data_IF_402538921933
#
_entry.id   IF_402538921933
#
_cell.length_a   1.000
_cell.length_b   1.000
_cell.length_c   1.000
_cell.angle_alpha   90.00
_cell.angle_beta   90.00
_cell.angle_gamma   90.00
#
_symmetry.space_group_name_H-M   'P 1'
#
loop_
_entity.id
_entity.type
_entity.pdbx_description
1 polymer ?
#
# COMPACT_ATOMS: atom_id res chain seq x y z
N UNK A 1 7.38 -51.11 -26.44
CA UNK A 1 6.82 -50.39 -25.44
C UNK A 1 6.81 -48.90 -24.99
N UNK A 2 8.01 -48.78 -24.37
CA UNK A 2 8.26 -47.58 -23.61
C UNK A 2 8.69 -46.33 -24.94
N UNK A 3 9.09 -46.84 -26.05
CA UNK A 3 9.07 -45.56 -27.09
C UNK A 3 8.28 -44.96 -28.01
N UNK A 4 6.45 -45.83 -27.71
CA UNK A 4 5.45 -45.22 -27.83
C UNK A 4 5.03 -44.52 -26.91
N UNK A 5 4.94 -44.63 -25.57
CA UNK A 5 4.67 -44.08 -24.30
C UNK A 5 5.21 -42.83 -24.42
N UNK A 6 6.77 -42.84 -24.99
CA UNK A 6 7.45 -41.49 -24.84
C UNK A 6 6.80 -40.10 -25.76
N UNK A 7 6.46 -40.78 -26.65
CA UNK A 7 6.07 -40.13 -27.90
C UNK A 7 4.55 -39.49 -27.55
N UNK A 8 3.90 -40.24 -27.04
CA UNK A 8 2.61 -39.94 -26.90
C UNK A 8 2.48 -39.32 -25.42
N UNK A 9 3.54 -39.21 -24.90
CA UNK A 9 3.91 -37.38 -23.52
C UNK A 9 4.45 -36.22 -24.29
N UNK A 10 4.97 -36.96 -25.13
CA UNK A 10 5.52 -35.24 -25.99
C UNK A 10 4.67 -34.84 -27.01
N UNK A 11 3.34 -35.68 -27.29
CA UNK A 11 2.25 -34.99 -27.87
C UNK A 11 1.64 -34.38 -26.77
N UNK A 12 1.37 -35.25 -26.15
CA UNK A 12 0.26 -34.97 -24.80
C UNK A 12 1.02 -33.21 -24.01
N UNK A 13 2.21 -33.19 -23.63
CA UNK A 13 2.50 -31.95 -23.52
C UNK A 13 2.45 -30.70 -24.30
N UNK A 14 2.48 -31.40 -25.67
CA UNK A 14 2.51 -30.25 -26.79
C UNK A 14 0.84 -29.86 -27.34
N UNK A 15 0.48 -30.27 -27.00
CA UNK A 15 -1.58 -30.82 -27.18
C UNK A 15 -1.72 -29.10 -25.96
N UNK A 16 -1.22 -30.06 -24.54
CA UNK A 16 -1.55 -28.85 -23.40
C UNK A 16 -0.48 -26.97 -23.30
N UNK A 17 0.94 -26.94 -23.59
CA UNK A 17 1.20 -25.95 -24.07
C UNK A 17 0.23 -25.15 -24.97
N UNK A 18 0.12 -26.14 -25.98
CA UNK A 18 -0.83 -25.20 -27.11
C UNK A 18 -2.25 -24.39 -26.45
N UNK A 19 -2.87 -25.84 -26.09
CA UNK A 19 -4.04 -24.83 -24.99
C UNK A 19 -3.58 -24.06 -24.29
N UNK A 20 -2.68 -23.94 -23.49
CA UNK A 20 -3.01 -22.95 -22.24
C UNK A 20 -2.45 -21.95 -23.03
N UNK A 21 -1.64 -21.80 -24.04
CA UNK A 21 -1.22 -20.27 -25.40
C UNK A 21 -2.53 -20.12 -25.86
N UNK A 22 -3.46 -20.82 -26.58
CA UNK A 22 -4.38 -20.33 -27.41
C UNK A 22 -5.37 -19.38 -26.78
N UNK A 23 -5.74 -19.18 -25.98
CA UNK A 23 -6.86 -17.76 -25.83
C UNK A 23 -5.81 -16.51 -25.73
N UNK A 24 -4.88 -16.60 -25.48
CA UNK A 24 -3.76 -15.36 -25.45
C UNK A 24 -3.44 -15.27 -27.23
N UNK A 25 -3.25 -16.11 -28.14
CA UNK A 25 -2.66 -16.02 -29.39
C UNK A 25 -3.61 -14.20 -30.15
N UNK A 26 -4.98 -14.13 -29.60
CA UNK A 26 -5.34 -12.83 -30.53
C UNK A 26 -4.59 -11.53 -29.69
N UNK A 27 -4.06 -11.50 -28.74
CA UNK A 27 -3.43 -10.51 -27.80
C UNK A 27 -2.01 -10.99 -28.32
N UNK A 28 -1.28 -12.17 -28.64
CA UNK A 28 0.26 -12.01 -29.23
C UNK A 28 0.04 -11.70 -30.82
N UNK A 29 -0.65 -12.02 -31.26
CA UNK A 29 -1.18 -11.81 -32.64
C UNK A 29 -1.04 -9.75 -33.28
N UNK A 30 -1.98 -9.13 -31.76
CA UNK A 30 -1.96 -8.05 -31.94
C UNK A 30 -0.51 -7.30 -31.48
N UNK A 31 -0.19 -7.42 -30.78
CA UNK A 31 1.23 -7.05 -30.41
C UNK A 31 2.90 -7.46 -31.46
N UNK A 32 2.40 -8.73 -32.06
CA UNK A 32 3.44 -8.91 -32.84
C UNK A 32 2.82 -7.82 -34.47
N UNK A 33 1.79 -7.47 -34.51
CA UNK A 33 1.74 -6.33 -35.99
C UNK A 33 2.00 -4.94 -35.33
N UNK A 34 1.62 -4.69 -33.80
CA UNK A 34 2.76 -3.87 -33.10
C UNK A 34 3.96 -3.28 -33.41
N UNK A 35 5.00 -4.45 -32.98
CA UNK A 35 6.35 -4.85 -33.17
C UNK A 35 6.54 -4.51 -34.37
N UNK A 36 5.95 -5.42 -35.35
CA UNK A 36 6.57 -4.99 -36.54
C UNK A 36 6.49 -3.73 -37.44
N UNK A 37 5.52 -2.62 -36.96
CA UNK A 37 5.15 -1.73 -37.42
C UNK A 37 5.85 -0.71 -36.72
N UNK A 38 6.59 -0.73 -35.67
CA UNK A 38 7.32 0.02 -34.92
C UNK A 38 8.61 -0.50 -35.55
N UNK A 39 8.93 -1.72 -35.73
CA UNK A 39 10.25 -1.74 -36.01
C UNK A 39 10.48 -1.71 -37.64
N UNK A 40 9.36 -1.53 -38.59
CA UNK A 40 9.46 -1.32 -39.57
C UNK A 40 9.62 0.38 -39.79
N UNK A 41 8.97 1.66 -38.73
CA UNK A 41 9.78 2.63 -38.77
C UNK A 41 10.98 3.14 -38.50
N UNK A 42 11.10 2.63 -37.25
CA UNK A 42 12.70 2.58 -37.00
C UNK A 42 13.87 1.77 -38.14
N UNK A 43 13.21 1.22 -39.06
CA UNK A 43 14.38 0.73 -40.02
C UNK A 43 13.98 1.99 -41.41
N UNK A 44 12.90 2.31 -41.77
CA UNK A 44 12.28 3.38 -42.46
C UNK A 44 13.18 4.76 -42.22
N UNK A 45 14.06 4.75 -41.16
CA UNK A 45 14.55 6.29 -40.68
C UNK A 45 13.49 7.21 -40.82
N UNK A 46 12.16 6.92 -40.82
CA UNK A 46 11.20 8.08 -40.84
C UNK A 46 10.96 8.52 -38.71
N UNK A 47 12.32 9.46 -38.08
CA UNK A 47 12.04 9.60 -36.93
C UNK A 47 10.64 10.53 -36.87
N UNK A 48 9.43 10.82 -36.16
CA UNK A 48 8.85 12.00 -36.28
C UNK A 48 9.61 13.32 -35.40
N UNK A 49 9.44 14.29 -36.77
CA UNK A 49 9.69 15.75 -36.14
C UNK A 49 9.26 16.02 -35.31
N UNK A 50 10.32 16.31 -34.26
CA UNK A 50 9.85 16.75 -33.22
C UNK A 50 9.48 19.03 -33.38
N UNK A 51 8.25 19.11 -33.38
CA UNK A 51 8.35 20.34 -33.36
C UNK A 51 9.09 20.98 -32.71
N UNK A 52 9.95 21.88 -33.72
CA UNK A 52 11.16 22.95 -32.74
C UNK A 52 10.35 24.19 -31.84
N UNK A 53 10.37 24.19 -30.36
CA UNK A 53 10.05 25.51 -29.40
C UNK A 53 9.94 26.61 -30.69
N UNK A 54 8.69 27.58 -30.20
CA UNK A 54 8.57 28.61 -30.88
C UNK A 54 9.47 29.46 -29.87
N UNK A 55 10.34 30.20 -30.73
CA UNK A 55 11.37 31.49 -29.60
C UNK A 55 10.41 32.66 -28.86
N UNK A 56 10.08 32.25 -27.79
CA UNK A 56 9.74 33.03 -26.92
C UNK A 56 10.95 34.63 -26.69
N UNK A 57 10.72 35.69 -26.70
CA UNK A 57 11.54 36.94 -26.42
C UNK A 57 12.96 36.99 -25.40
N UNK A 58 13.63 36.83 -25.66
CA UNK A 58 14.40 37.39 -24.05
C UNK A 58 14.29 38.49 -23.50
N UNK A 59 13.93 38.25 -22.22
CA UNK A 59 13.64 39.26 -21.54
C UNK A 59 15.01 40.46 -21.07
N UNK A 60 15.04 41.62 -21.00
CA UNK A 60 16.18 42.73 -21.24
C UNK A 60 16.85 42.83 -20.06
N UNK A 61 18.10 43.13 -19.27
CA UNK A 61 18.57 42.61 -18.13
C UNK A 61 17.77 44.15 -17.04
N UNK A 62 16.83 43.54 -16.51
CA UNK A 62 16.70 44.09 -15.50
C UNK A 62 17.16 44.41 -14.01
N UNK A 63 17.79 46.15 -14.34
CA UNK A 63 18.54 46.54 -12.87
C UNK A 63 18.09 45.56 -11.95
N UNK A 64 18.93 45.41 -11.02
CA UNK A 64 19.13 44.48 -9.61
C UNK A 64 18.85 45.72 -8.36
N UNK A 65 18.28 46.73 -8.45
CA UNK A 65 18.03 48.20 -7.75
C UNK A 65 17.02 48.41 -7.28
N UNK A 66 16.32 47.57 -6.21
CA UNK A 66 15.20 48.40 -5.53
C UNK A 66 14.34 47.33 -5.36
N UNK A 67 14.50 45.96 -4.82
CA UNK A 67 13.59 44.97 -3.89
C UNK A 67 13.76 45.74 -2.38
N UNK A 68 13.20 46.31 -1.71
CA UNK A 68 13.31 46.41 0.00
C UNK A 68 12.93 45.14 0.57
N UNK A 69 13.45 44.06 0.82
CA UNK A 69 13.50 43.21 2.13
C UNK A 69 12.75 44.26 3.33
N UNK A 70 11.89 43.63 4.15
CA UNK A 70 11.39 44.50 5.22
C UNK A 70 12.21 43.44 6.68
N UNK A 71 12.62 44.64 7.15
CA UNK A 71 13.62 44.29 8.12
C UNK A 71 12.23 44.14 9.26
N UNK A 72 12.91 43.33 10.08
CA UNK A 72 11.94 43.17 11.25
C UNK A 72 11.98 43.88 12.38
N UNK A 73 11.39 44.35 13.46
CA UNK A 73 11.19 45.62 14.63
C UNK A 73 12.68 45.44 15.23
N UNK A 74 13.31 46.43 15.60
CA UNK A 74 14.61 46.70 16.20
C UNK A 74 14.37 46.49 18.05
N UNK A 75 13.46 46.00 18.23
CA UNK A 75 12.96 45.41 19.67
C UNK A 75 11.79 44.42 19.87
N UNK A 76 11.76 43.24 20.42
CA UNK A 76 10.90 42.58 20.92
C UNK A 76 11.27 42.59 22.71
N UNK A 77 10.87 42.21 23.40
CA UNK A 77 11.31 42.25 24.66
C UNK A 77 11.74 40.92 24.66
N UNK A 78 12.85 41.10 26.27
CA UNK A 78 13.62 39.75 26.14
C UNK A 78 13.40 38.58 26.85
N UNK A 79 13.21 37.57 25.93
CA UNK A 79 13.26 36.26 26.35
C UNK A 79 14.62 36.25 26.74
N UNK A 80 15.13 35.19 27.39
CA UNK A 80 16.11 34.63 28.01
C UNK A 80 17.07 34.59 26.49
N UNK A 81 17.99 35.24 25.98
CA UNK A 81 19.00 34.73 25.24
C UNK A 81 20.12 33.95 26.01
N UNK A 82 19.99 32.76 26.58
CA UNK A 82 21.13 31.84 27.15
C UNK A 82 20.52 30.63 27.11
N UNK A 83 20.48 29.66 26.37
CA UNK A 83 20.31 28.33 26.99
C UNK A 83 21.50 27.94 25.64
N UNK A 84 22.73 28.08 25.85
CA UNK A 84 23.80 27.78 24.97
C UNK A 84 23.65 25.67 24.31
N UNK A 85 22.90 25.05 23.85
CA UNK A 85 23.19 24.09 23.01
C UNK A 85 24.54 23.83 22.68
N UNK A 86 25.05 23.36 24.02
CA UNK A 86 26.74 22.85 24.24
C UNK A 86 27.06 22.05 23.09
N UNK A 87 27.22 22.69 22.00
CA UNK A 87 27.84 21.31 21.04
C UNK A 87 28.74 20.31 21.84
N UNK A 88 27.61 18.93 21.76
CA UNK A 88 28.86 18.00 22.50
C UNK A 88 30.13 17.91 21.63
N UNK A 89 30.76 18.25 22.63
CA UNK A 89 32.24 18.34 22.46
C UNK A 89 32.82 16.98 21.56
N UNK A 90 32.51 15.86 21.65
CA UNK A 90 32.92 14.90 21.35
C UNK A 90 32.96 14.73 20.62
N UNK A 91 31.35 14.61 19.76
CA UNK A 91 30.31 14.58 18.36
C UNK A 91 31.20 16.02 17.96
N UNK A 92 31.59 17.21 17.91
CA UNK A 92 32.60 18.05 17.23
C UNK A 92 33.84 17.36 16.97
N UNK A 93 34.39 17.06 18.04
CA UNK A 93 35.86 16.37 17.12
C UNK A 93 35.60 14.78 16.80
N UNK A 94 34.44 14.69 16.54
CA UNK A 94 34.08 13.25 15.78
C UNK A 94 33.82 13.36 14.43
N UNK A 95 33.32 14.73 14.30
CA UNK A 95 32.88 15.36 12.45
C UNK A 95 33.95 16.14 12.21
N UNK A 96 34.81 16.83 12.97
CA UNK A 96 36.10 17.35 12.39
C UNK A 96 36.97 16.04 11.94
N UNK A 97 36.82 14.95 12.49
CA UNK A 97 38.01 13.93 11.78
C UNK A 97 37.21 13.37 10.48
N UNK A 98 36.28 12.92 10.75
CA UNK A 98 35.30 12.22 10.17
C UNK A 98 35.20 13.03 8.84
N UNK A 99 35.47 14.60 8.46
CA UNK A 99 35.79 15.32 7.24
C UNK A 99 37.28 15.36 6.47
N UNK A 100 38.40 14.69 7.30
CA UNK A 100 39.19 14.56 7.06
C UNK A 100 39.63 13.11 6.69
N UNK A 101 39.24 11.73 7.32
CA UNK A 101 39.44 10.68 7.13
C UNK A 101 38.42 10.06 7.59
N UNK A 102 37.21 9.47 7.38
CA UNK A 102 35.84 8.56 8.14
C UNK A 102 36.49 7.48 8.29
N UNK A 103 36.97 6.42 7.65
CA UNK A 103 37.76 4.97 7.94
C UNK A 103 38.76 5.41 8.89
N UNK A 104 39.68 5.57 9.28
CA UNK A 104 40.52 6.48 10.78
C UNK A 104 39.84 6.65 11.81
N UNK A 105 38.85 7.84 11.19
CA UNK A 105 38.06 7.99 12.51
C UNK A 105 36.97 7.18 13.17
N UNK A 106 36.75 6.21 12.29
CA UNK A 106 36.01 5.00 12.87
C UNK A 106 36.52 4.20 13.51
N UNK A 107 38.26 3.66 13.38
CA UNK A 107 39.34 2.97 13.92
C UNK A 107 39.28 4.00 15.05
N UNK A 108 39.90 5.27 15.62
CA UNK A 108 39.79 5.74 16.28
C UNK A 108 38.47 5.43 17.71
N UNK A 109 37.19 5.87 16.86
CA UNK A 109 35.73 5.76 17.97
C UNK A 109 35.44 4.38 18.61
N UNK A 110 36.18 3.23 17.76
CA UNK A 110 36.48 1.67 18.32
C UNK A 110 36.96 1.88 19.01
N UNK A 111 38.50 2.58 18.92
CA UNK A 111 39.56 2.25 20.16
C UNK A 111 39.41 3.30 21.61
N UNK A 112 38.67 4.51 21.35
CA UNK A 112 38.38 5.68 22.26
C UNK A 112 37.22 5.92 22.81
N UNK A 113 36.07 5.71 22.30
CA UNK A 113 34.67 5.53 22.98
C UNK A 113 34.20 4.26 23.10
N UNK A 114 33.28 4.25 23.98
CA UNK A 114 32.41 3.01 24.58
C UNK A 114 31.40 2.85 24.78
N UNK A 115 30.53 1.98 24.17
CA UNK A 115 29.32 1.54 24.91
C UNK A 115 28.03 2.78 23.63
N UNK A 116 27.43 3.34 24.19
CA UNK A 116 26.08 4.45 23.63
C UNK A 116 27.27 5.75 22.64
N UNK A 117 28.19 6.10 23.62
CA UNK A 117 29.02 7.52 22.86
C UNK A 117 29.60 7.01 21.80
N UNK A 118 30.53 5.06 21.36
CA UNK A 118 30.90 4.80 20.34
C UNK A 118 30.06 4.68 18.97
N UNK A 119 28.29 4.18 19.71
CA UNK A 119 27.50 4.02 18.78
C UNK A 119 27.09 5.29 18.00
N UNK A 120 26.88 6.37 18.68
CA UNK A 120 26.76 7.75 18.63
C UNK A 120 27.57 8.41 17.59
N UNK A 121 29.03 8.34 17.92
CA UNK A 121 30.04 8.52 16.79
C UNK A 121 30.17 7.75 15.95
N UNK A 122 30.01 7.00 15.51
CA UNK A 122 30.16 6.16 14.87
C UNK A 122 28.73 6.29 13.62
N UNK A 123 27.36 6.60 14.50
CA UNK A 123 26.48 6.64 13.12
C UNK A 123 26.71 8.38 12.92
N UNK A 124 27.43 9.31 13.18
CA UNK A 124 27.53 10.33 12.89
C UNK A 124 28.84 10.73 12.08
N UNK A 125 29.59 9.73 12.10
CA UNK A 125 30.47 9.18 10.68
C UNK A 125 30.16 8.55 9.97
N UNK A 126 29.35 7.85 9.60
CA UNK A 126 28.28 7.23 9.03
C UNK A 126 28.01 8.11 8.21
N UNK A 127 27.11 8.96 8.97
CA UNK A 127 25.97 9.65 7.75
C UNK A 127 27.05 10.94 7.27
N UNK A 128 28.04 11.70 7.71
CA UNK A 128 29.23 12.15 6.96
C UNK A 128 29.52 11.54 5.78
N UNK A 129 30.11 10.29 6.23
CA UNK A 129 30.67 9.86 4.94
C UNK A 129 29.75 9.53 3.60
N UNK A 130 28.57 9.08 4.46
CA UNK A 130 27.60 8.60 3.22
C UNK A 130 27.00 10.10 2.50
N UNK A 131 27.36 11.49 3.26
CA UNK A 131 27.27 12.72 2.23
C UNK A 131 28.55 12.86 1.27
N UNK A 132 29.44 12.28 1.23
CA UNK A 132 30.58 12.26 0.55
C UNK A 132 30.47 10.88 -0.47
N UNK A 133 30.71 9.81 0.29
CA UNK A 133 31.20 8.09 -0.42
C UNK A 133 30.44 7.53 0.19
N UNK A 134 29.13 7.61 -0.33
CA UNK A 134 27.91 6.55 0.13
C UNK A 134 28.46 5.06 0.23
N UNK A 135 28.74 4.53 -1.07
CA UNK A 135 29.38 3.13 -1.57
C UNK A 135 30.44 2.86 -0.46
N UNK A 136 31.64 3.53 0.17
CA UNK A 136 32.54 2.99 0.78
C UNK A 136 32.22 2.98 2.32
N UNK A 137 31.03 3.94 2.60
CA UNK A 137 30.64 4.19 3.78
C UNK A 137 29.62 3.13 4.39
N UNK A 138 28.93 2.61 3.39
CA UNK A 138 27.81 1.16 3.22
C UNK A 138 28.70 -0.20 3.25
N UNK A 139 30.04 -0.36 2.60
CA UNK A 139 30.90 -1.35 2.59
C UNK A 139 31.35 -1.56 4.12
N UNK A 140 31.85 -0.17 4.59
CA UNK A 140 32.43 -0.02 6.56
C UNK A 140 31.57 -0.76 7.13
N UNK A 141 30.01 -0.40 6.96
CA UNK A 141 28.79 -0.86 7.82
C UNK A 141 29.00 -2.38 7.87
N UNK A 142 28.51 -2.75 6.56
CA UNK A 142 28.36 -4.15 6.64
C UNK A 142 29.70 -5.16 6.94
N UNK A 143 30.75 -4.65 7.06
CA UNK A 143 31.89 -5.32 7.69
C UNK A 143 32.09 -5.22 8.85
N UNK A 144 31.33 -4.00 9.41
CA UNK A 144 31.78 -3.61 10.85
C UNK A 144 30.77 -3.49 12.14
N UNK A 145 29.03 -3.49 11.44
CA UNK A 145 28.14 -3.23 12.22
C UNK A 145 27.04 -4.55 12.25
N UNK A 146 26.83 -4.53 13.47
CA UNK A 146 26.03 -5.88 13.89
C UNK A 146 24.51 -5.04 14.78
N UNK A 147 23.28 -5.58 14.55
CA UNK A 147 22.15 -5.58 15.12
C UNK A 147 21.21 -4.21 14.81
N UNK A 148 20.85 -3.59 15.35
CA UNK A 148 19.91 -2.85 14.97
C UNK A 148 20.92 -1.41 14.91
N UNK A 149 21.79 -1.24 15.36
CA UNK A 149 22.41 -0.17 14.70
C UNK A 149 22.85 -0.42 12.99
N UNK A 150 23.17 -1.44 12.60
CA UNK A 150 23.46 -1.39 11.54
C UNK A 150 21.99 -0.83 10.57
N UNK A 151 20.81 -1.53 10.57
CA UNK A 151 19.42 -1.28 10.17
C UNK A 151 19.49 0.32 9.74
N UNK A 152 19.25 1.06 10.78
CA UNK A 152 19.23 2.18 11.20
C UNK A 152 20.57 3.28 10.71
N UNK A 153 21.29 2.87 10.44
CA UNK A 153 22.34 3.24 9.41
C UNK A 153 22.42 3.11 8.02
N UNK A 154 21.77 1.65 7.89
CA UNK A 154 21.80 1.51 6.52
C UNK A 154 20.43 2.15 6.21
N UNK A 155 19.69 2.53 6.37
CA UNK A 155 18.19 3.30 6.28
C UNK A 155 18.60 4.39 5.82
N UNK A 156 19.41 5.55 6.41
CA UNK A 156 20.14 6.65 6.81
C UNK A 156 20.92 7.31 5.33
N UNK A 157 22.09 6.05 5.40
CA UNK A 157 23.24 6.14 4.33
C UNK A 157 21.91 5.56 2.93
N UNK A 158 21.23 4.80 2.58
CA UNK A 158 20.81 4.67 1.36
C UNK A 158 19.99 5.83 0.98
N UNK A 159 19.32 6.68 2.13
CA UNK A 159 18.54 8.02 1.39
C UNK A 159 18.90 8.93 0.88
N UNK A 160 20.29 9.07 1.57
CA UNK A 160 21.53 10.03 1.31
C UNK A 160 22.24 9.65 0.17
N UNK A 161 22.34 8.43 -0.40
CA UNK A 161 22.89 7.82 -1.31
C UNK A 161 21.77 7.81 -2.84
N UNK A 162 20.57 7.54 -2.63
CA UNK A 162 19.33 7.71 -3.58
C UNK A 162 18.92 8.75 -3.45
N UNK A 163 19.17 10.16 -2.68
CA UNK A 163 18.75 11.38 -3.25
C UNK A 163 20.13 12.01 -4.42
N UNK A 164 21.16 11.45 -4.53
CA UNK A 164 22.76 11.59 -5.70
C UNK A 164 22.19 10.62 -6.87
N UNK A 165 22.28 9.43 -6.46
CA UNK A 165 22.67 8.45 -7.38
C UNK A 165 22.11 7.18 -7.12
N UNK A 166 20.09 7.20 -7.32
CA UNK A 166 19.88 6.23 -7.09
C UNK A 166 20.19 4.60 -7.96
N UNK A 167 20.56 4.59 -9.15
CA UNK A 167 20.77 3.86 -9.81
C UNK A 167 22.27 2.85 -9.33
N UNK A 168 23.29 3.53 -8.79
CA UNK A 168 24.46 2.45 -8.45
C UNK A 168 23.99 2.01 -6.83
N UNK A 169 23.00 3.24 -6.29
CA UNK A 169 22.53 2.68 -4.66
C UNK A 169 21.68 1.18 -5.08
N UNK A 170 20.64 0.98 -6.42
CA UNK A 170 20.44 0.21 -7.05
C UNK A 170 20.75 -1.24 -6.98
N UNK A 171 21.84 -1.01 -7.59
CA UNK A 171 23.22 -1.85 -8.38
C UNK A 171 24.05 -2.21 -7.28
N UNK A 172 24.44 -1.66 -6.13
CA UNK A 172 24.39 -2.12 -4.69
C UNK A 172 23.54 -3.03 -3.95
N UNK A 173 22.90 -2.71 -3.89
CA UNK A 173 21.57 -3.56 -2.87
C UNK A 173 21.74 -4.87 -3.87
N UNK A 174 21.63 -4.51 -4.94
CA UNK A 174 21.05 -6.20 -5.75
C UNK A 174 22.39 -7.45 -5.19
N UNK A 175 23.83 -7.01 -4.98
CA UNK A 175 25.36 -6.84 -4.56
C UNK A 175 24.75 -7.84 -3.02
N UNK A 176 24.15 -7.13 -1.60
CA UNK A 176 23.93 -7.45 -1.12
C UNK A 176 23.21 -8.85 -0.56
N UNK A 177 24.10 -9.41 0.28
CA UNK A 177 23.62 -11.19 1.02
C UNK A 177 22.02 -10.55 1.07
N UNK A 178 21.36 -11.97 1.14
CA UNK A 178 19.96 -11.64 1.36
C UNK A 178 19.49 -12.41 2.73
N UNK A 179 19.62 -11.39 3.40
CA UNK A 179 19.41 -10.99 4.72
C UNK A 179 18.56 -9.91 5.28
N UNK A 180 18.14 -9.09 6.81
CA UNK A 180 17.24 -8.36 7.03
C UNK A 180 17.54 -6.93 6.43
N UNK A 181 18.68 -6.85 5.98
CA UNK A 181 19.87 -5.25 5.84
C UNK A 181 19.06 -5.08 4.42
N UNK A 182 19.48 -6.35 3.18
CA UNK A 182 18.25 -5.99 1.71
C UNK A 182 17.18 -5.60 1.95
N UNK A 183 16.43 -6.09 2.66
CA UNK A 183 15.27 -6.21 2.96
C UNK A 183 15.18 -4.20 2.91
N UNK A 184 15.63 -3.73 4.21
CA UNK A 184 15.75 -2.37 4.68
C UNK A 184 16.49 -1.60 3.90
N UNK A 185 17.50 -2.26 3.20
CA UNK A 185 17.82 -0.57 1.89
C UNK A 185 16.91 -0.89 1.16
N UNK A 186 16.38 -1.87 0.32
CA UNK A 186 15.26 -1.84 -0.70
C UNK A 186 14.24 -0.77 -0.66
N UNK A 187 13.47 -1.35 0.47
CA UNK A 187 12.39 -0.28 1.29
C UNK A 187 12.66 0.81 1.51
N UNK A 188 14.57 1.80 1.96
CA UNK A 188 14.62 2.82 1.73
C UNK A 188 14.60 3.26 0.44
N UNK A 189 15.37 2.66 -0.13
CA UNK A 189 15.35 3.27 -1.52
C UNK A 189 14.47 3.65 -2.38
N UNK A 190 13.11 2.47 -2.26
CA UNK A 190 12.24 2.66 -3.11
C UNK A 190 11.54 3.78 -2.42
N UNK A 191 11.65 4.36 -0.84
CA UNK A 191 10.81 5.11 -0.40
C UNK A 191 11.22 6.69 -0.86
N UNK A 192 12.95 6.61 -0.94
CA UNK A 192 13.56 7.90 -1.28
C UNK A 192 13.06 7.78 -3.00
N UNK A 193 13.97 6.75 -3.49
CA UNK A 193 13.72 7.18 -5.02
C UNK A 193 12.69 7.91 -5.77
N UNK A 194 11.24 7.30 -5.67
CA UNK A 194 10.09 7.47 -5.85
C UNK A 194 9.52 9.21 -5.66
N UNK A 195 10.23 10.18 -4.82
CA UNK A 195 9.75 11.59 -4.50
C UNK A 195 10.60 12.44 -5.75
N UNK A 196 11.58 11.82 -6.73
CA UNK A 196 11.96 12.72 -7.98
C UNK A 196 11.83 11.95 -9.18
N UNK A 197 12.25 10.31 -9.24
CA UNK A 197 11.96 10.13 -10.35
C UNK A 197 11.07 8.48 -10.13
N UNK A 198 9.71 8.78 -10.09
CA UNK A 198 8.76 7.77 -9.82
C UNK A 198 8.88 6.83 -10.35
N UNK A 199 8.97 7.23 -11.66
CA UNK A 199 8.31 5.59 -12.77
C UNK A 199 10.24 5.12 -12.86
N UNK A 200 10.86 5.47 -12.64
CA UNK A 200 12.32 4.66 -12.42
C UNK A 200 12.12 3.93 -11.37
N UNK A 201 12.28 4.20 -10.14
CA UNK A 201 11.76 3.69 -9.17
C UNK A 201 10.96 2.81 -8.90
N UNK A 202 9.80 2.79 -9.27
CA UNK A 202 8.55 1.99 -10.37
C UNK A 202 9.27 0.93 -11.24
N UNK A 203 10.07 1.26 -11.90
CA UNK A 203 10.38 0.18 -13.04
C UNK A 203 11.98 -0.68 -11.91
N UNK A 204 12.03 -0.07 -11.32
CA UNK A 204 13.14 -1.17 -10.58
C UNK A 204 12.73 -1.92 -9.60
N UNK A 205 11.32 -1.41 -8.70
CA UNK A 205 10.67 -2.13 -7.89
C UNK A 205 9.68 -3.31 -8.23
N UNK A 206 9.18 -3.11 -9.94
CA UNK A 206 8.87 -4.05 -10.82
C UNK A 206 10.12 -4.83 -11.38
N UNK A 207 11.16 -4.46 -11.57
CA UNK A 207 12.11 -5.66 -12.30
C UNK A 207 12.91 -6.53 -11.08
N UNK A 208 12.56 -6.38 -9.87
CA UNK A 208 13.10 -7.33 -9.23
C UNK A 208 12.65 -8.67 -8.37
N UNK A 209 13.23 -9.71 -8.73
CA UNK A 209 12.75 -10.95 -8.34
C UNK A 209 11.86 -11.31 -7.93
N UNK A 210 10.62 -11.91 -7.91
CA UNK A 210 9.25 -12.25 -7.74
C UNK A 210 9.54 -12.93 -6.15
N UNK A 211 9.25 -12.32 -5.06
CA UNK A 211 9.40 -12.77 -3.35
C UNK A 211 9.48 -11.52 -2.71
N UNK A 212 9.58 -11.94 -1.32
CA UNK A 212 9.09 -10.64 0.07
C UNK A 212 9.78 -9.58 -0.53
N UNK A 213 11.14 -9.70 -0.72
CA UNK A 213 11.84 -8.37 -1.32
C UNK A 213 11.23 -7.09 -1.83
N UNK A 214 10.25 -7.79 -3.08
CA UNK A 214 9.86 -7.37 -4.29
C UNK A 214 8.81 -6.71 -3.94
N UNK A 215 7.56 -7.50 -2.63
CA UNK A 215 6.46 -7.43 -2.06
C UNK A 215 6.62 -5.75 -1.17
N UNK A 216 7.52 -6.21 -0.67
CA UNK A 216 7.50 -4.82 0.59
C UNK A 216 8.02 -3.90 -0.11
N UNK A 217 8.92 -3.68 -0.89
CA UNK A 217 9.69 -2.60 -1.34
C UNK A 217 8.54 -1.95 -2.46
N UNK A 218 7.62 -2.60 -3.03
CA UNK A 218 6.23 -2.68 -4.13
C UNK A 218 5.51 -1.60 -3.15
N UNK A 219 5.03 -2.36 -1.65
CA UNK A 219 4.21 -1.33 -0.48
C UNK A 219 5.04 -0.23 -0.03
N UNK A 220 5.96 -0.25 0.15
CA UNK A 220 6.94 1.34 0.36
C UNK A 220 6.78 1.46 -0.80
N UNK A 221 7.20 1.56 -1.73
CA UNK A 221 6.94 2.39 -3.03
C UNK A 221 5.34 3.37 -3.35
N UNK A 222 4.39 2.04 -3.37
CA UNK A 222 3.08 2.32 -3.09
C UNK A 222 2.42 3.88 -2.12
N UNK A 223 3.16 3.40 -1.30
CA UNK A 223 2.73 4.33 -0.07
C UNK A 223 3.19 5.34 -0.39
N UNK A 224 4.48 5.64 -0.55
CA UNK A 224 5.22 6.95 -0.68
C UNK A 224 4.98 7.91 -2.25
N UNK A 225 4.52 7.03 -2.94
CA UNK A 225 3.92 7.36 -4.11
C UNK A 225 2.99 8.18 -4.25
N UNK A 226 2.05 7.60 -3.71
CA UNK A 226 0.32 7.90 -3.19
C UNK A 226 0.29 9.24 -2.20
N UNK A 227 1.12 9.46 -1.72
CA UNK A 227 1.36 10.69 -0.69
C UNK A 227 1.66 11.76 -1.83
N UNK A 228 2.72 11.55 -3.25
CA UNK A 228 2.91 12.53 -3.78
C UNK A 228 1.60 13.01 -4.90
N UNK A 229 1.89 11.91 -5.60
CA UNK A 229 0.79 11.50 -6.60
C UNK A 229 -0.19 9.92 -7.19
N UNK A 230 -1.63 10.47 -5.93
CA UNK A 230 -1.99 9.42 -5.70
C UNK A 230 -3.05 8.43 -6.84
N UNK A 231 -2.95 8.90 -8.09
CA UNK A 231 -3.57 9.10 -9.25
C UNK A 231 -2.84 8.44 -10.03
N UNK A 232 -1.47 8.41 -9.68
CA UNK A 232 -0.43 7.58 -10.68
C UNK A 232 0.11 6.69 -10.29
N UNK A 233 0.37 6.93 -8.72
CA UNK A 233 0.27 5.61 -8.08
C UNK A 233 -0.65 4.52 -8.15
N UNK A 234 -1.86 4.40 -7.66
CA UNK A 234 -2.99 3.70 -8.35
C UNK A 234 -2.79 3.20 -9.70
N UNK A 235 -2.38 3.91 -10.81
CA UNK A 235 -2.44 3.05 -12.20
C UNK A 235 -1.33 2.54 -12.39
N UNK A 236 -0.28 2.61 -11.66
CA UNK A 236 1.35 2.06 -11.70
C UNK A 236 0.34 0.68 -10.70
N UNK A 237 0.10 0.63 -9.35
CA UNK A 237 -0.07 -0.59 -8.50
C UNK A 237 -1.81 -1.18 -9.33
N UNK A 238 -2.60 -0.63 -10.31
CA UNK A 238 -3.45 -1.65 -11.02
C UNK A 238 -2.76 -2.20 -12.13
N UNK A 239 -1.39 -1.56 -12.94
CA UNK A 239 -0.86 -2.43 -13.48
C UNK A 239 -0.30 -3.38 -13.05
N UNK A 240 0.66 -3.72 -11.91
CA UNK A 240 0.85 -4.66 -10.97
C UNK A 240 -0.01 -5.67 -10.67
N UNK A 241 -1.00 -5.10 -10.04
CA UNK A 241 -2.61 -6.21 -9.99
C UNK A 241 -2.90 -7.36 -11.12
N UNK A 242 -2.87 -6.63 -12.47
CA UNK A 242 -3.47 -6.95 -13.01
C UNK A 242 -2.51 -7.87 -13.97
N UNK A 243 -1.25 -7.63 -14.22
CA UNK A 243 0.37 -8.45 -14.91
C UNK A 243 0.90 -9.06 -13.96
N UNK A 244 0.56 -8.97 -12.51
CA UNK A 244 1.62 -9.91 -11.93
C UNK A 244 1.29 -10.77 -10.66
N UNK A 245 -0.48 -9.87 -10.58
CA UNK A 245 -1.43 -10.84 -9.38
C UNK A 245 -1.30 -9.79 -8.13
N UNK A 246 -0.13 -8.82 -7.98
CA UNK A 246 -0.19 -8.08 -6.53
C UNK A 246 -0.75 -6.81 -5.83
N UNK A 247 -1.57 -7.48 -5.35
CA UNK A 247 -2.78 -6.25 -4.81
C UNK A 247 -2.48 -5.46 -3.87
N UNK A 248 -1.63 -5.84 -3.05
CA UNK A 248 -1.40 -5.24 -1.82
C UNK A 248 -0.88 -3.40 -2.14
N UNK A 249 -0.07 -3.24 -3.07
CA UNK A 249 0.33 -2.30 -3.33
C UNK A 249 -0.93 -0.94 -4.05
N UNK A 250 -1.93 -2.22 -4.79
CA UNK A 250 -3.39 -1.43 -5.15
C UNK A 250 -4.20 -0.55 -3.86
N UNK A 251 -4.36 -1.55 -3.15
CA UNK A 251 -5.43 -1.60 -1.72
C UNK A 251 -4.30 -0.25 -1.06
N UNK A 252 -3.20 0.26 -0.84
CA UNK A 252 -2.49 0.89 -0.29
C UNK A 252 -2.70 2.09 -1.01
N UNK A 253 -2.57 2.41 -2.08
CA UNK A 253 -2.69 3.74 -3.29
C UNK A 253 -4.28 3.79 -2.99
N UNK A 254 -4.83 3.10 -3.27
CA UNK A 254 -6.56 3.16 -3.39
C UNK A 254 -6.54 4.12 -2.09
N UNK A 255 -6.59 2.86 -0.82
CA UNK A 255 -6.90 3.97 0.24
C UNK A 255 -6.34 5.43 0.86
N UNK A 256 -5.08 5.61 0.48
CA UNK A 256 -4.24 6.95 0.18
C UNK A 256 -5.00 8.09 -0.31
N UNK A 257 -5.29 7.41 -2.05
CA UNK A 257 -5.74 8.29 -2.83
C UNK A 257 -7.76 8.68 -2.35
N UNK A 258 -8.49 8.03 -1.81
CA UNK A 258 -9.55 7.72 -0.89
C UNK A 258 -9.75 9.20 0.20
N UNK A 259 -8.64 8.31 1.21
CA UNK A 259 -8.58 9.63 2.11
C UNK A 259 -8.14 10.91 1.47
N UNK A 260 -7.33 11.40 0.32
CA UNK A 260 -6.85 12.67 0.08
C UNK A 260 -8.13 13.21 -0.71
N UNK A 261 -8.64 12.51 -2.00
CA UNK A 261 -9.92 13.27 -2.86
C UNK A 261 -11.15 12.13 -2.82
N UNK A 262 -11.87 11.55 -2.28
CA UNK A 262 -12.73 10.60 -2.30
C UNK A 262 -13.26 10.42 -3.94
N UNK A 263 -14.08 11.83 -4.14
CA UNK A 263 -14.40 12.07 -5.53
C UNK A 263 -13.73 11.41 -6.94
N UNK A 264 -12.48 12.27 -6.18
CA UNK A 264 -11.34 11.98 -7.73
C UNK A 264 -11.33 10.38 -7.64
N UNK A 265 -10.79 9.46 -6.90
CA UNK A 265 -10.67 8.26 -6.37
C UNK A 265 -11.78 7.39 -7.28
N UNK A 266 -13.19 7.82 -7.03
CA UNK A 266 -14.12 6.84 -7.78
C UNK A 266 -14.01 7.09 -8.81
N UNK A 267 -14.07 8.48 -9.31
CA UNK A 267 -13.91 8.80 -11.40
C UNK A 267 -12.89 8.11 -11.49
N UNK A 268 -11.51 7.54 -10.86
CA UNK A 268 -10.39 6.74 -11.72
C UNK A 268 -10.86 5.39 -11.41
N UNK A 269 -11.62 4.75 -10.51
CA UNK A 269 -12.46 3.27 -10.58
C UNK A 269 -13.44 3.43 -11.50
N UNK A 270 -13.98 4.59 -12.23
CA UNK A 270 -14.79 4.05 -12.61
C UNK A 270 -14.21 4.01 -14.49
N UNK A 271 -12.98 4.73 -14.20
CA UNK A 271 -12.28 4.44 -15.64
C UNK A 271 -11.61 3.00 -15.69
N UNK A 272 -11.44 2.51 -14.75
CA UNK A 272 -10.81 1.09 -14.42
C UNK A 272 -12.03 -0.16 -14.71
N UNK A 273 -12.91 0.31 -15.12
CA UNK A 273 -14.46 -0.55 -14.20
C UNK A 273 -13.91 -1.83 -15.41
N UNK A 274 -13.51 -2.59 -15.99
CA UNK A 274 -13.26 -3.74 -16.95
C UNK A 274 -11.96 -4.24 -16.24
N UNK A 275 -11.14 -3.64 -14.94
CA UNK A 275 -9.57 -4.39 -14.53
C UNK A 275 -10.33 -5.58 -13.59
N UNK A 276 -9.89 -6.89 -13.59
CA UNK A 276 -10.28 -7.27 -12.56
C UNK A 276 -10.02 -7.25 -11.10
N UNK A 277 -9.28 -6.16 -10.95
CA UNK A 277 -8.52 -5.67 -9.53
C UNK A 277 -9.68 -5.05 -9.02
N UNK A 278 -10.64 -4.31 -9.45
CA UNK A 278 -11.55 -3.08 -9.33
C UNK A 278 -12.34 -3.61 -7.83
N UNK A 279 -13.18 -4.81 -8.10
CA UNK A 279 -13.76 -5.68 -7.07
C UNK A 279 -13.33 -4.88 -5.62
N UNK A 280 -11.82 -5.22 -5.43
CA UNK A 280 -11.27 -5.32 -4.14
C UNK A 280 -10.65 -3.76 -3.97
N UNK A 281 -10.29 -3.12 -5.41
CA UNK A 281 -10.28 -1.70 -5.16
C UNK A 281 -11.02 -0.76 -4.77
N UNK A 282 -12.94 -1.24 -4.92
CA UNK A 282 -13.90 -0.43 -4.94
C UNK A 282 -14.35 -0.85 -3.18
N UNK A 283 -14.01 -2.52 -2.56
CA UNK A 283 -14.14 -2.24 -1.13
C UNK A 283 -13.00 -1.62 0.15
N UNK A 284 -11.73 -1.37 -0.75
CA UNK A 284 -11.07 -0.47 -0.40
C UNK A 284 -11.52 0.87 -0.18
N UNK A 285 -12.17 1.58 -1.17
CA UNK A 285 -12.55 2.56 -1.26
C UNK A 285 -13.98 3.34 -0.78
N UNK A 286 -14.35 1.91 -0.83
CA UNK A 286 -15.53 1.99 0.19
C UNK A 286 -15.38 2.11 1.88
N UNK A 287 -14.66 1.17 2.16
CA UNK A 287 -14.47 1.02 3.59
C UNK A 287 -13.65 1.88 3.63
N UNK A 288 -12.37 2.79 3.34
CA UNK A 288 -11.37 4.04 3.66
C UNK A 288 -12.92 5.46 4.13
N UNK A 289 -13.78 5.40 2.85
CA UNK A 289 -14.90 6.41 2.98
C UNK A 289 -15.51 6.35 4.00
N UNK A 290 -15.75 5.36 4.42
CA UNK A 290 -17.04 4.56 5.96
C UNK A 290 -16.04 5.08 7.28
N UNK A 291 -14.45 4.69 7.31
CA UNK A 291 -14.02 5.20 8.23
C UNK A 291 -13.50 6.93 8.25
N UNK A 292 -13.78 7.67 7.54
CA UNK A 292 -13.99 9.35 7.35
C UNK A 292 -15.48 9.72 7.69
N UNK A 293 -16.10 9.22 6.51
CA UNK A 293 -17.50 9.74 6.98
C UNK A 293 -18.94 8.45 6.52
N UNK A 294 -19.27 7.87 7.48
CA UNK A 294 -19.88 6.74 7.32
C UNK A 294 -21.46 7.30 6.87
N UNK A 295 -22.39 8.58 7.24
CA UNK A 295 -23.60 8.69 6.96
C UNK A 295 -23.25 9.50 5.49
N UNK A 296 -22.45 9.97 5.11
CA UNK A 296 -21.78 10.63 3.61
C UNK A 296 -21.58 9.47 2.47
N UNK A 297 -20.83 7.88 3.10
CA UNK A 297 -20.96 7.16 2.38
C UNK A 297 -21.87 6.68 1.85
N UNK A 298 -23.08 6.13 3.23
CA UNK A 298 -24.30 5.56 3.07
C UNK A 298 -25.43 7.01 2.49
N UNK A 299 -25.47 7.70 2.20
CA UNK A 299 -26.02 8.75 1.52
C UNK A 299 -25.46 8.19 -0.48
N UNK A 300 -23.89 8.58 0.05
CA UNK A 300 -23.64 8.09 -1.59
C UNK A 300 -23.95 6.69 -2.53
N UNK A 301 -23.66 5.76 -1.79
CA UNK A 301 -24.41 4.38 -2.11
C UNK A 301 -25.90 4.03 -2.13
N UNK A 302 -26.21 5.14 -1.47
CA UNK A 302 -28.03 5.08 -1.70
C UNK A 302 -28.52 5.75 -3.74
N UNK A 303 -27.34 5.95 -3.79
CA UNK A 303 -27.60 7.33 -5.05
C UNK A 303 -27.24 6.52 -6.37
N UNK A 304 -26.31 5.44 -5.97
CA UNK A 304 -25.43 4.70 -7.57
C UNK A 304 -27.11 3.75 -7.55
N UNK A 305 -27.06 3.90 -8.91
CA UNK A 305 -28.34 3.15 -9.58
C UNK A 305 -27.79 1.90 -9.74
N UNK A 306 -29.09 1.12 -9.69
CA UNK A 306 -28.90 -0.56 -9.71
C UNK A 306 -28.01 -0.82 -11.30
N UNK A 307 -28.37 0.20 -12.43
CA UNK A 307 -27.50 -0.06 -13.83
C UNK A 307 -25.91 0.47 -13.80
N UNK A 308 -25.76 1.61 -12.75
CA UNK A 308 -24.14 1.68 -12.67
C UNK A 308 -23.25 0.59 -12.81
N UNK A 309 -22.39 0.60 -13.20
CA UNK A 309 -20.98 -0.10 -13.15
C UNK A 309 -20.69 -0.30 -11.91
N UNK A 310 -20.43 0.40 -10.80
CA UNK A 310 -19.90 0.42 -9.60
C UNK A 310 -21.01 0.09 -8.34
N UNK A 311 -22.47 -0.50 -9.07
CA UNK A 311 -23.46 -1.08 -8.10
C UNK A 311 -23.04 -2.46 -7.75
N UNK A 312 -23.21 -2.39 -6.34
CA UNK A 312 -23.18 -3.58 -5.75
C UNK A 312 -23.64 -3.53 -4.17
N UNK A 313 -25.13 -5.03 -4.08
CA UNK A 313 -25.52 -4.63 -2.95
C UNK A 313 -24.26 -4.71 -1.42
N UNK A 314 -22.94 -5.38 -2.09
CA UNK A 314 -22.52 -6.16 -1.30
C UNK A 314 -21.78 -4.88 -0.57
N UNK A 315 -21.75 -3.61 -1.35
CA UNK A 315 -21.28 -2.49 -0.77
C UNK A 315 -22.13 -1.81 0.79
N UNK A 316 -23.06 -2.04 0.77
CA UNK A 316 -23.48 -1.64 1.84
C UNK A 316 -23.08 -2.67 3.39
N UNK A 317 -22.70 -3.73 3.12
CA UNK A 317 -22.16 -4.44 4.07
C UNK A 317 -20.79 -4.60 4.36
N UNK A 318 -19.85 -4.08 3.40
CA UNK A 318 -18.77 -3.31 4.11
C UNK A 318 -18.87 -1.63 5.01
N UNK A 319 -19.57 -1.17 4.07
CA UNK A 319 -20.02 0.27 4.96
C UNK A 319 -20.26 -0.29 5.99
N UNK A 320 -21.35 -1.54 6.63
CA UNK A 320 -21.63 -1.83 7.83
C UNK A 320 -20.92 -2.16 8.83
N UNK A 321 -19.62 -3.27 8.34
CA UNK A 321 -18.94 -3.66 9.39
C UNK A 321 -18.29 -2.50 9.96
N UNK A 322 -18.05 -1.24 8.74
CA UNK A 322 -16.77 -0.39 9.32
C UNK A 322 -18.02 0.66 10.22
N UNK A 323 -19.20 0.75 9.82
CA UNK A 323 -20.21 1.99 10.73
C UNK A 323 -20.05 1.22 11.82
N UNK A 324 -20.96 0.38 11.94
CA UNK A 324 -21.11 -0.93 12.97
C UNK A 324 -20.22 -0.88 14.11
N UNK A 325 -18.78 -1.33 13.76
CA UNK A 325 -17.70 -1.38 14.94
C UNK A 325 -17.34 0.29 15.47
N UNK A 326 -17.87 1.10 14.65
CA UNK A 326 -17.54 2.25 15.58
C UNK A 326 -18.45 3.10 15.81
N UNK A 327 -19.86 2.90 15.59
CA UNK A 327 -20.88 3.99 16.20
C UNK A 327 -22.04 3.02 15.58
N UNK A 328 -22.42 1.67 16.72
CA UNK A 328 -23.35 0.70 16.44
C UNK A 328 -24.95 1.24 16.56
N UNK A 329 -24.97 2.57 17.37
CA UNK A 329 -26.11 3.53 17.38
C UNK A 329 -26.61 4.18 15.90
N UNK A 330 -26.04 4.83 15.61
CA UNK A 330 -25.94 5.45 14.42
C UNK A 330 -26.30 4.74 13.17
N UNK A 331 -25.56 3.65 13.22
CA UNK A 331 -25.83 2.66 12.24
C UNK A 331 -27.02 1.98 11.86
N UNK A 332 -26.94 1.52 13.27
CA UNK A 332 -28.82 0.64 13.49
C UNK A 332 -29.57 2.14 13.02
N UNK A 333 -29.93 2.82 13.36
CA UNK A 333 -30.86 3.82 13.34
C UNK A 333 -31.03 4.44 11.78
N UNK A 334 -30.18 4.19 11.25
CA UNK A 334 -29.45 4.18 9.89
C UNK A 334 -30.47 3.10 8.64
N UNK A 335 -30.11 1.91 9.36
CA UNK A 335 -30.50 0.73 9.15
C UNK A 335 -31.48 0.53 9.03
N UNK A 336 -32.66 0.67 10.47
CA UNK A 336 -33.75 0.57 10.47
C UNK A 336 -34.92 1.20 9.42
N UNK A 337 -34.10 2.49 8.79
CA UNK A 337 -34.96 3.45 8.15
C UNK A 337 -34.71 2.96 6.54
N UNK A 338 -33.79 2.14 6.48
CA UNK A 338 -33.88 1.88 4.91
C UNK A 338 -34.67 0.60 4.51
N UNK A 339 -35.65 1.20 3.41
CA UNK A 339 -36.43 -0.26 2.68
C UNK A 339 -35.74 -1.70 2.23
N UNK A 340 -37.06 -2.48 2.33
CA UNK A 340 -36.71 -4.19 2.11
C UNK A 340 -35.90 -4.07 1.10
N UNK A 341 -35.24 -4.90 0.77
CA UNK A 341 -34.33 -5.11 -0.34
C UNK A 341 -33.02 -5.61 -0.18
N UNK A 342 -32.53 -6.20 -1.49
CA UNK A 342 -30.63 -6.63 -1.51
C UNK A 342 -30.08 -6.15 -0.77
N UNK A 343 -29.70 -4.77 -0.91
CA UNK A 343 -29.09 -3.56 -0.02
C UNK A 343 -29.30 -3.59 1.05
N UNK A 344 -30.76 -3.29 2.13
CA UNK A 344 -30.84 -3.68 3.21
C UNK A 344 -29.95 -4.69 4.11
N UNK A 345 -30.64 -6.16 2.93
CA UNK A 345 -30.08 -7.47 3.91
C UNK A 345 -28.50 -7.75 3.89
N UNK A 346 -27.52 -7.39 2.95
CA UNK A 346 -26.37 -7.18 2.63
C UNK A 346 -25.66 -6.03 3.54
N UNK A 347 -26.55 -4.78 3.74
CA UNK A 347 -26.53 -3.91 5.10
C UNK A 347 -26.28 -5.03 6.59
N UNK A 348 -28.09 -5.80 6.74
CA UNK A 348 -27.62 -6.04 8.13
C UNK A 348 -26.45 -7.04 8.42
N UNK A 349 -26.47 -7.81 7.10
CA UNK A 349 -25.10 -8.91 7.33
C UNK A 349 -23.78 -8.01 7.85
N UNK A 350 -23.64 -7.30 7.63
CA UNK A 350 -22.60 -6.61 7.80
C UNK A 350 -22.78 -5.99 9.46
N UNK A 351 -23.97 -5.22 9.46
CA UNK A 351 -23.85 -4.79 10.87
C UNK A 351 -23.85 -5.90 11.62
N UNK A 352 -24.30 -7.08 11.28
CA UNK A 352 -24.82 -8.31 12.54
C UNK A 352 -22.93 -9.03 13.05
N UNK A 353 -22.33 -8.69 11.74
CA UNK A 353 -20.88 -9.24 11.88
C UNK A 353 -20.40 -7.97 12.78
N UNK A 354 -20.28 -7.12 13.07
CA UNK A 354 -19.42 -5.76 13.85
C UNK A 354 -19.93 -6.19 14.79
N UNK A 355 -21.25 -6.02 15.20
CA UNK A 355 -21.77 -6.31 16.88
C UNK A 355 -21.30 -7.61 17.49
N UNK A 356 -21.31 -8.24 17.09
CA UNK A 356 -21.41 -9.97 16.87
C UNK A 356 -20.65 -10.06 18.39
N UNK A 357 -19.26 -9.73 18.39
CA UNK A 357 -18.46 -9.92 19.59
C UNK A 357 -18.80 -9.14 20.87
N UNK A 358 -19.62 -8.40 20.51
CA UNK A 358 -19.94 -7.06 21.76
C UNK A 358 -21.23 -7.63 21.88
N UNK A 359 -22.27 -7.23 21.28
CA UNK A 359 -23.77 -7.52 21.07
C UNK A 359 -24.15 -8.29 20.38
N UNK A 360 -23.88 -9.73 21.25
CA UNK A 360 -24.16 -11.66 19.87
C UNK A 360 -25.47 -11.44 20.09
N UNK A 361 -26.61 -11.11 20.59
CA UNK A 361 -27.81 -11.13 21.00
C UNK A 361 -28.41 -10.50 19.72
N UNK A 362 -28.07 -9.38 19.94
CA UNK A 362 -28.52 -7.88 18.77
C UNK A 362 -28.19 -8.57 17.05
N UNK A 363 -27.24 -8.71 17.22
CA UNK A 363 -26.46 -9.23 15.97
C UNK A 363 -27.10 -10.50 15.19
N UNK A 364 -27.92 -11.38 16.19
CA UNK A 364 -28.60 -12.42 16.25
C UNK A 364 -30.01 -12.26 15.34
N UNK A 365 -30.48 -11.20 16.49
CA UNK A 365 -32.06 -10.14 16.29
C UNK A 365 -32.06 -9.82 14.78
N UNK A 366 -30.63 -8.78 14.36
CA UNK A 366 -30.88 -8.28 13.35
C UNK A 366 -30.36 -9.60 11.98
N UNK A 367 -29.87 -10.38 12.24
CA UNK A 367 -29.85 -11.28 11.43
C UNK A 367 -31.07 -12.16 10.67
N UNK A 368 -31.76 -12.00 11.85
CA UNK A 368 -33.58 -12.61 11.67
C UNK A 368 -34.18 -11.69 10.59
N UNK A 369 -33.83 -10.18 10.76
CA UNK A 369 -34.85 -9.82 9.87
C UNK A 369 -34.23 -9.35 8.42
N UNK A 370 -33.22 -9.61 8.31
CA UNK A 370 -32.71 -10.37 6.66
C UNK A 370 -34.08 -11.01 5.56
N UNK A 371 -34.39 -10.21 5.02
CA UNK A 371 -35.81 -10.45 4.03
C UNK A 371 -35.26 -11.92 3.04
N UNK A 372 -34.10 -12.06 2.70
CA UNK A 372 -33.56 -13.38 2.12
C UNK A 372 -33.67 -14.57 2.76
N UNK A 373 -34.01 -15.51 2.22
CA UNK A 373 -33.72 -17.04 3.42
C UNK A 373 -33.26 -17.33 3.24
N UNK A 374 -32.23 -17.50 2.33
CA UNK A 374 -30.74 -18.02 2.35
C UNK A 374 -30.21 -17.29 2.88
N UNK A 375 -29.68 -15.85 2.98
CA UNK A 375 -28.60 -14.93 3.62
C UNK A 375 -29.13 -14.88 4.94
N UNK A 376 -30.63 -15.23 5.21
CA UNK A 376 -30.75 -14.90 6.78
C UNK A 376 -30.25 -16.49 7.75
N UNK A 377 -30.61 -17.29 7.42
CA UNK A 377 -30.12 -18.78 7.48
C UNK A 377 -28.60 -18.54 7.87
N UNK A 378 -27.89 -18.35 7.10
CA UNK A 378 -26.56 -17.88 6.87
C UNK A 378 -25.86 -16.52 7.94
N UNK A 379 -27.00 -15.89 8.25
CA UNK A 379 -26.15 -14.80 9.25
C UNK A 379 -26.69 -15.11 10.45
N UNK A 380 -27.54 -15.69 10.69
CA UNK A 380 -28.16 -16.72 12.11
C UNK A 380 -27.49 -17.65 12.49
N UNK A 381 -26.63 -18.35 11.64
CA UNK A 381 -25.89 -19.65 11.74
C UNK A 381 -24.24 -19.12 12.24
N UNK A 382 -23.97 -17.79 11.17
CA UNK A 382 -22.78 -17.69 11.40
C UNK A 382 -22.61 -16.19 12.95
N UNK A 383 -23.78 -16.26 13.50
CA UNK A 383 -23.95 -15.20 14.47
C UNK A 383 -24.29 -16.28 16.00
N UNK A 384 -24.85 -17.39 15.67
CA UNK A 384 -25.04 -18.31 16.92
C UNK A 384 -23.78 -18.87 16.94
N UNK A 385 -23.03 -19.48 15.49
CA UNK A 385 -21.71 -20.05 16.14
C UNK A 385 -20.56 -18.99 17.04
N UNK A 386 -20.24 -17.61 16.54
CA UNK A 386 -19.70 -16.64 17.15
C UNK A 386 -20.06 -16.76 18.41
N UNK A 387 -21.62 -16.30 18.93
CA UNK A 387 -22.08 -16.34 20.66
C UNK A 387 -21.54 -17.64 20.93
N UNK A 388 -21.65 -18.59 20.87
CA UNK A 388 -21.17 -20.24 20.94
C UNK A 388 -20.21 -19.97 21.28
N UNK A 389 -19.28 -19.87 20.19
CA UNK A 389 -18.12 -19.94 21.11
C UNK A 389 -17.34 -19.41 21.77
N UNK A 390 -17.74 -18.08 23.12
CA UNK A 390 -17.73 -17.69 24.18
C UNK A 390 -19.25 -18.29 25.36
N UNK A 391 -20.03 -17.60 24.50
CA UNK A 391 -21.28 -18.01 25.90
C UNK A 391 -21.83 -19.34 25.10
N UNK A 392 -21.69 -20.14 25.14
CA UNK A 392 -22.63 -21.71 24.74
C UNK A 392 -24.21 -22.04 25.15
N UNK A 393 -24.14 -21.74 26.58
CA UNK A 393 -25.21 -21.81 27.31
C UNK A 393 -26.19 -20.19 27.15
N UNK A 394 -25.74 -19.52 27.08
CA UNK A 394 -26.52 -18.35 26.44
C UNK A 394 -27.19 -18.47 25.57
N UNK A 395 -26.67 -18.58 24.30
CA UNK A 395 -26.82 -18.72 23.23
C UNK A 395 -27.65 -20.12 22.58
N UNK A 396 -27.73 -21.44 23.69
CA UNK A 396 -28.75 -22.07 23.78
C UNK A 396 -30.27 -21.72 24.75
N UNK A 397 -29.82 -20.76 25.59
CA UNK A 397 -30.88 -20.53 26.03
C UNK A 397 -31.88 -18.98 25.38
N UNK A 398 -31.19 -18.70 24.34
CA UNK A 398 -32.09 -17.46 23.44
C UNK A 398 -32.37 -18.46 22.48
N UNK A 399 -31.64 -19.68 22.05
CA UNK A 399 -32.56 -20.45 20.89
C UNK A 399 -34.17 -21.26 21.39
N UNK A 400 -33.94 -21.49 22.57
CA UNK A 400 -34.84 -22.02 23.20
C UNK A 400 -36.43 -21.06 23.14
N UNK A 401 -36.18 -20.15 23.43
CA UNK A 401 -37.10 -18.55 23.68
C UNK A 401 -37.53 -17.96 22.17
N UNK A 402 -36.42 -17.84 21.30
CA UNK A 402 -36.67 -17.43 20.07
C UNK A 402 -37.88 -18.06 19.28
N UNK A 403 -38.73 -17.25 18.80
CA UNK A 403 -40.15 -17.40 17.63
C UNK A 403 -39.51 -17.74 16.71
N UNK A 404 -39.11 -18.94 16.37
CA UNK A 404 -38.26 -19.38 15.04
C UNK A 404 -38.88 -20.48 14.55
N UNK A 405 -39.19 -20.71 12.88
CA UNK A 405 -39.46 -22.39 12.79
C UNK A 405 -38.95 -23.27 13.25
N UNK A 406 -39.28 -24.37 13.66
CA UNK A 406 -39.24 -25.42 14.77
C UNK A 406 -37.39 -26.40 13.58
N UNK A 407 -38.03 -26.35 12.63
CA UNK A 407 -36.54 -26.56 11.61
C UNK A 407 -35.25 -25.80 11.99
N UNK A 408 -35.51 -24.84 11.69
CA UNK A 408 -34.75 -23.69 11.91
C UNK A 408 -34.05 -23.52 13.28
N UNK A 409 -34.51 -23.87 14.28
CA UNK A 409 -34.27 -24.48 15.74
C UNK A 409 -33.19 -25.50 15.66
N UNK A 410 -33.94 -26.36 15.33
CA UNK A 410 -32.97 -27.80 15.38
C UNK A 410 -31.57 -27.64 14.41
N UNK A 411 -31.66 -26.50 13.57
CA UNK A 411 -30.63 -26.36 12.59
C UNK A 411 -29.31 -25.32 13.31
N UNK A 412 -29.86 -24.54 13.90
CA UNK A 412 -29.24 -23.30 15.01
C UNK A 412 -28.68 -24.13 16.00
N UNK A 413 -29.38 -25.42 16.65
CA UNK A 413 -28.69 -25.72 17.71
C UNK A 413 -27.83 -26.97 17.42
N UNK A 414 -27.15 -27.32 16.53
CA UNK A 414 -26.63 -28.35 16.07
C UNK A 414 -25.12 -27.13 16.12
N UNK A 415 -25.26 -26.40 15.54
CA UNK A 415 -23.85 -25.64 15.40
C UNK A 415 -23.18 -24.73 16.81
N UNK A 416 -24.27 -25.26 17.81
CA UNK A 416 -23.57 -25.05 19.55
C UNK A 416 -22.99 -26.14 19.79
N UNK A 417 -21.74 -26.01 19.93
CA UNK A 417 -20.75 -26.64 20.91
C UNK A 417 -21.52 -27.66 21.92
N UNK A 418 -21.34 -28.82 22.26
CA UNK A 418 -21.42 -29.44 23.33
C UNK A 418 -20.67 -30.20 24.33
N UNK A 419 -20.05 -29.63 24.55
CA UNK A 419 -19.28 -29.26 25.78
C UNK A 419 -19.79 -29.73 27.33
#
# INVERSE_FOLDING_TARGET
>A
MRWIFRISLTLGLLGLATLAVWPYLPALEREWMHFKTAWAQVRSGDEPKAEAPTETPTPEPRNARDRRVATPPQNPAALPADAPTKSDPFLAETRRRARQDPEATMHWLQNHATGAERLRGMLEVVALWATDDSESALIWLESNAQGLARLETLHSGIEVWAERDPETAAAWIDGMANDGSKLTAAKSLAAKWVQNEPQQAAAWVSGLPDGPLRHEAAATLAESWARLDPRAASLWAFAEAEFRGHTTPLMLTVESFTAQAPEVAEAFLREMTDAASVPSALTRHISTRAEIDPNGTATWLERISPNDPLYSPEHANVLMQVWGGSDSIAASEWLSRQPPGEQRDAAIEGFSLSIQSFEPEAAVAWANSIGDPQRRLQGLEASIQSWAKNQPVEALEWLKNADLEPALLEQLAREIPWD
#
